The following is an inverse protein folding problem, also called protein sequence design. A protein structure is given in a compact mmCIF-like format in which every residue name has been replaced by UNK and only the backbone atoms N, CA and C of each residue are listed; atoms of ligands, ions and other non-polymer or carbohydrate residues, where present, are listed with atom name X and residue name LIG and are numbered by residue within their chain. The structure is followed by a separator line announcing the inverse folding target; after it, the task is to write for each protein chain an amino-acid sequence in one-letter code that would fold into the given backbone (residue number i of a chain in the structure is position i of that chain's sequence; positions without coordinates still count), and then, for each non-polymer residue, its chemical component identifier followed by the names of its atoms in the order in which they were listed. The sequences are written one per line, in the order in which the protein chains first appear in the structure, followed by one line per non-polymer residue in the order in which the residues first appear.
data_IF_471610102705
#
_entry.id   IF_471610102705
#
_cell.length_a   1.000
_cell.length_b   1.000
_cell.length_c   1.000
_cell.angle_alpha   90.00
_cell.angle_beta   90.00
_cell.angle_gamma   90.00
#
_symmetry.space_group_name_H-M   'P 1'
#
loop_
_entity.id
_entity.type
_entity.pdbx_description
1 polymer ?
#
# COMPACT_ATOMS: atom_id res chain seq x y z
N UNK A 1 21.62 -3.13 8.98
CA UNK A 1 20.13 -3.53 9.24
C UNK A 1 19.43 -2.54 8.05
N UNK A 2 18.05 -2.62 7.60
CA UNK A 2 17.04 -1.70 6.79
C UNK A 2 16.44 -0.61 8.11
N UNK A 3 16.46 0.47 7.18
CA UNK A 3 15.77 1.23 8.41
C UNK A 3 14.33 1.25 8.75
N UNK A 4 13.86 1.02 7.86
CA UNK A 4 12.48 0.72 8.17
C UNK A 4 11.92 -0.64 8.51
N UNK A 5 12.44 -1.94 8.00
CA UNK A 5 12.34 -3.33 9.10
C UNK A 5 13.23 -3.17 10.59
N UNK A 6 14.20 -2.59 10.46
CA UNK A 6 14.59 -2.09 11.77
C UNK A 6 14.13 -1.44 12.74
N UNK A 7 13.35 -0.09 12.65
CA UNK A 7 11.96 0.00 13.01
C UNK A 7 10.70 -0.18 13.72
N UNK A 8 10.62 -1.46 12.59
CA UNK A 8 9.50 -2.50 12.64
C UNK A 8 9.37 -3.02 13.65
N UNK A 9 10.70 -3.73 13.57
CA UNK A 9 11.35 -5.24 14.39
C UNK A 9 11.15 -4.36 15.62
N UNK A 10 11.74 -3.41 15.39
CA UNK A 10 12.17 -3.04 16.91
C UNK A 10 10.98 -2.60 18.02
N UNK A 11 9.77 -1.65 17.09
CA UNK A 11 8.05 -1.56 17.61
C UNK A 11 7.65 -2.59 17.60
N UNK A 12 6.81 -3.46 16.77
CA UNK A 12 6.34 -4.50 16.50
C UNK A 12 6.88 -6.28 17.29
N UNK A 13 8.25 -5.92 16.74
CA UNK A 13 9.00 -7.43 17.16
C UNK A 13 8.67 -8.38 15.45
N UNK A 14 7.75 -7.31 14.28
CA UNK A 14 7.60 -8.22 12.81
C UNK A 14 8.36 -7.84 12.19
N UNK A 15 9.04 -8.84 11.60
CA UNK A 15 9.53 -8.59 10.31
C UNK A 15 8.87 -8.89 9.12
N UNK A 16 8.38 -7.85 8.17
CA UNK A 16 7.63 -7.87 7.03
C UNK A 16 7.70 -8.83 6.20
N UNK A 17 6.78 -9.29 5.46
CA UNK A 17 7.01 -10.21 3.95
C UNK A 17 6.69 -9.84 3.42
N UNK A 18 5.74 -8.44 3.23
CA UNK A 18 5.76 -7.69 1.90
C UNK A 18 6.14 -6.28 2.06
N UNK A 19 6.75 -6.27 1.32
CA UNK A 19 6.78 -4.33 1.08
C UNK A 19 5.85 -3.91 -0.27
N UNK A 20 5.59 -2.35 -0.28
CA UNK A 20 5.23 -1.48 -1.76
C UNK A 20 6.44 -0.59 -2.06
N UNK A 21 6.24 -0.51 -3.31
CA UNK A 21 7.61 0.74 -3.77
C UNK A 21 6.73 1.77 -3.58
N UNK A 22 7.60 2.61 -3.56
CA UNK A 22 7.62 4.12 -2.99
C UNK A 22 7.15 4.98 -4.80
N UNK A 23 5.97 5.36 -4.58
CA UNK A 23 5.18 5.94 -5.45
C UNK A 23 5.89 7.15 -6.22
N UNK A 24 6.79 6.93 -7.39
CA UNK A 24 7.74 8.01 -8.09
C UNK A 24 7.17 8.51 -9.40
N UNK A 25 6.95 9.44 -9.72
CA UNK A 25 7.17 10.06 -11.31
C UNK A 25 8.15 9.64 -11.65
N UNK A 26 8.01 9.27 -12.77
CA UNK A 26 9.77 8.98 -13.61
C UNK A 26 9.96 10.53 -13.68
N UNK A 27 11.44 10.73 -13.20
CA UNK A 27 11.89 11.42 -13.58
C UNK A 27 13.23 11.36 -14.60
N UNK A 28 12.79 10.58 -15.41
CA UNK A 28 13.92 10.18 -16.22
C UNK A 28 13.33 10.99 -17.82
N UNK A 29 14.08 11.57 -18.16
CA UNK A 29 13.94 12.70 -19.83
C UNK A 29 13.54 12.39 -20.95
N UNK A 30 12.99 10.84 -20.98
CA UNK A 30 12.79 9.89 -22.12
C UNK A 30 11.05 10.46 -22.21
N UNK A 31 10.92 11.22 -23.12
CA UNK A 31 9.30 11.03 -24.02
C UNK A 31 8.40 10.40 -23.71
N UNK A 32 7.66 10.18 -22.69
CA UNK A 32 6.50 9.54 -22.40
C UNK A 32 5.57 9.65 -23.28
N UNK A 33 5.57 8.97 -24.62
CA UNK A 33 4.37 8.73 -25.09
C UNK A 33 2.97 8.54 -24.33
N UNK A 34 1.80 9.36 -24.60
CA UNK A 34 1.09 9.46 -23.67
C UNK A 34 0.06 7.79 -23.62
N UNK A 35 0.85 6.68 -24.41
CA UNK A 35 0.18 5.72 -23.86
C UNK A 35 1.00 4.52 -22.70
N UNK A 36 2.17 5.43 -22.03
CA UNK A 36 2.52 4.76 -20.47
C UNK A 36 1.97 6.03 -19.40
N UNK A 37 0.89 5.05 -19.12
CA UNK A 37 0.17 5.40 -17.96
C UNK A 37 1.58 5.59 -17.06
N UNK A 38 1.31 6.94 -16.30
CA UNK A 38 2.59 7.56 -15.45
C UNK A 38 2.35 6.63 -14.29
N UNK A 39 2.85 5.36 -14.59
CA UNK A 39 2.85 4.11 -13.62
C UNK A 39 2.98 4.45 -11.54
N UNK A 40 2.33 5.24 -11.11
CA UNK A 40 2.16 4.97 -9.39
C UNK A 40 2.77 3.93 -9.15
N UNK A 41 3.44 3.43 -8.64
CA UNK A 41 4.13 2.22 -7.98
C UNK A 41 4.71 1.02 -9.16
N UNK A 42 5.43 1.97 -10.16
CA UNK A 42 6.92 1.86 -10.62
C UNK A 42 8.41 0.77 -9.63
N UNK A 43 8.57 0.39 -10.36
CA UNK A 43 9.79 -0.79 -9.69
C UNK A 43 10.43 -1.00 -10.77
N UNK A 44 11.84 -1.03 -10.05
CA UNK A 44 12.73 -1.38 -11.67
C UNK A 44 14.18 -2.58 -10.64
N UNK A 45 14.72 -3.13 -11.55
CA UNK A 45 14.99 -4.41 -11.28
C UNK A 45 15.94 -4.07 -9.89
N UNK A 46 16.33 -2.74 -9.38
CA UNK A 46 17.28 -2.93 -8.06
C UNK A 46 16.26 -2.57 -7.05
N UNK A 47 14.67 -2.12 -7.13
CA UNK A 47 13.95 -2.32 -5.96
C UNK A 47 13.57 -3.66 -5.72
N UNK A 48 13.26 -4.61 -7.10
CA UNK A 48 12.99 -6.37 -7.02
C UNK A 48 14.23 -6.90 -6.17
N UNK A 49 15.40 -6.46 -6.54
CA UNK A 49 17.16 -7.04 -5.70
C UNK A 49 16.83 -6.84 -4.67
N UNK A 50 16.82 -5.29 -4.08
CA UNK A 50 16.18 -5.03 -2.65
C UNK A 50 15.43 -5.74 -1.99
N UNK A 51 14.43 -6.20 -2.34
CA UNK A 51 13.32 -6.88 -2.07
C UNK A 51 13.95 -8.17 -1.67
N UNK A 52 14.32 -8.69 -2.69
CA UNK A 52 14.79 -9.98 -2.76
C UNK A 52 15.80 -10.41 -1.43
N UNK A 53 16.80 -9.62 -1.70
CA UNK A 53 17.80 -9.60 -0.79
C UNK A 53 17.02 -9.19 0.91
N UNK A 54 16.12 -8.82 1.45
CA UNK A 54 14.81 -8.96 2.47
C UNK A 54 13.98 -10.22 2.75
N UNK A 55 13.90 -10.74 1.54
CA UNK A 55 12.93 -12.11 1.56
C UNK A 55 11.37 -11.60 0.94
N UNK A 56 11.28 -10.12 0.83
CA UNK A 56 9.90 -9.39 0.59
C UNK A 56 9.41 -9.39 -0.63
N UNK A 57 8.27 -9.54 -0.48
CA UNK A 57 7.24 -9.37 -1.99
C UNK A 57 6.92 -8.36 -2.15
N UNK A 58 6.90 -7.98 -3.53
CA UNK A 58 6.53 -6.81 -4.28
C UNK A 58 5.44 -6.71 -4.19
N UNK A 59 4.54 -5.66 -3.45
CA UNK A 59 2.98 -5.41 -3.62
C UNK A 59 2.87 -4.24 -4.30
N UNK A 60 1.81 -4.33 -5.69
CA UNK A 60 1.35 -3.15 -6.21
C UNK A 60 -0.51 -3.76 -6.33
N UNK A 61 -1.12 -2.29 -6.64
CA UNK A 61 -2.73 -2.23 -6.80
C UNK A 61 -3.10 -2.23 -8.16
N UNK A 62 -4.33 -2.60 -7.99
CA UNK A 62 -5.42 -2.86 -9.60
C UNK A 62 -6.44 -1.73 -9.12
N UNK A 63 -6.83 -0.99 -8.26
CA UNK A 63 -7.68 0.16 -7.85
C UNK A 63 -6.72 1.50 -7.28
N UNK A 64 -6.61 2.54 -8.19
CA UNK A 64 -6.35 3.83 -7.38
C UNK A 64 -7.15 4.85 -7.25
N UNK A 65 -7.69 5.52 -5.76
CA UNK A 65 -8.56 5.97 -5.69
C UNK A 65 -8.35 7.37 -6.14
N UNK A 66 -6.96 8.00 -6.33
CA UNK A 66 -6.98 9.28 -6.89
C UNK A 66 -6.24 10.13 -5.84
N UNK A 67 -6.39 10.11 -4.41
CA UNK A 67 -6.40 10.99 -3.26
C UNK A 67 -5.34 11.65 -3.39
N UNK A 68 -4.01 11.09 -3.57
CA UNK A 68 -2.84 11.74 -3.60
C UNK A 68 -2.57 12.35 -4.90
N UNK A 69 -3.23 12.31 -5.82
CA UNK A 69 -3.62 13.30 -6.92
C UNK A 69 -4.44 14.40 -7.12
N UNK A 70 -5.20 14.60 -6.11
CA UNK A 70 -6.12 15.57 -5.61
C UNK A 70 -7.58 15.23 -6.30
N UNK A 71 -7.74 13.94 -6.61
CA UNK A 71 -8.84 13.49 -6.50
C UNK A 71 -10.54 13.92 -5.59
N UNK A 72 -11.43 14.22 -5.79
CA UNK A 72 -12.35 14.84 -4.71
C UNK A 72 -13.13 13.70 -3.96
N UNK A 73 -13.45 13.38 -3.07
CA UNK A 73 -14.02 12.52 -2.56
C UNK A 73 -15.17 11.89 -3.34
N UNK A 74 -15.98 12.67 -4.14
CA UNK A 74 -17.19 11.70 -4.75
C UNK A 74 -16.61 11.26 -5.91
N UNK A 75 -15.33 11.81 -7.04
CA UNK A 75 -14.30 10.72 -7.61
C UNK A 75 -13.84 10.15 -7.46
N UNK A 76 -13.32 9.54 -6.31
CA UNK A 76 -12.74 8.51 -5.82
C UNK A 76 -14.23 7.64 -5.25
N UNK A 77 -15.11 8.16 -4.70
CA UNK A 77 -16.33 6.92 -4.94
C UNK A 77 -16.86 6.74 -5.88
N UNK A 78 -16.60 7.12 -6.96
CA UNK A 78 -17.29 6.91 -8.14
C UNK A 78 -16.85 5.61 -8.84
N UNK A 79 -14.84 6.01 -8.66
CA UNK A 79 -13.93 4.97 -8.65
C UNK A 79 -14.51 3.50 -7.98
N UNK A 80 -14.43 3.77 -6.69
CA UNK A 80 -14.81 2.36 -6.39
C UNK A 80 -16.45 1.51 -6.75
N UNK A 81 -17.30 2.75 -6.67
CA UNK A 81 -18.73 1.99 -7.08
C UNK A 81 -18.06 1.31 -8.56
N UNK A 82 -17.87 2.32 -9.71
CA UNK A 82 -17.43 1.30 -11.24
C UNK A 82 -16.59 0.21 -10.50
N UNK A 83 -15.39 0.21 -10.02
CA UNK A 83 -14.87 -0.59 -9.71
C UNK A 83 -15.39 -1.97 -9.42
N UNK A 84 -16.76 -2.01 -8.68
CA UNK A 84 -17.48 -2.81 -7.86
C UNK A 84 -18.80 -3.13 -8.74
N UNK A 85 -19.06 -2.34 -9.38
CA UNK A 85 -20.37 -2.84 -10.77
C UNK A 85 -19.20 -3.97 -11.34
N UNK A 86 -18.33 -3.39 -11.89
CA UNK A 86 -17.95 -4.63 -12.91
C UNK A 86 -17.33 -5.73 -12.00
N UNK A 87 -17.34 -5.92 -10.70
CA UNK A 87 -17.83 -7.33 -10.06
C UNK A 87 -16.56 -8.40 -10.30
N UNK A 88 -15.16 -7.91 -10.06
CA UNK A 88 -13.80 -8.72 -10.36
C UNK A 88 -14.15 -9.55 -8.87
N UNK A 89 -13.22 -10.66 -9.26
CA UNK A 89 -13.17 -11.78 -8.50
C UNK A 89 -12.31 -11.05 -6.89
N UNK A 90 -10.89 -10.08 -6.99
CA UNK A 90 -10.04 -9.57 -6.04
C UNK A 90 -10.15 -7.98 -6.52
N UNK A 91 -10.01 -7.76 -5.47
CA UNK A 91 -9.89 -5.55 -5.67
C UNK A 91 -8.89 -5.16 -4.69
N UNK A 92 -7.64 -4.97 -4.90
CA UNK A 92 -6.46 -4.35 -4.32
C UNK A 92 -6.49 -3.22 -4.69
N UNK A 93 -7.26 -2.32 -3.40
CA UNK A 93 -7.25 -0.25 -3.44
C UNK A 93 -5.95 0.30 -2.90
N UNK A 94 -5.15 0.97 -3.62
CA UNK A 94 -4.44 2.44 -3.11
C UNK A 94 -5.36 3.20 -2.83
N UNK A 95 -4.93 3.77 -1.04
CA UNK A 95 -5.02 5.15 -0.45
C UNK A 95 -4.09 5.52 0.46
N UNK A 96 -4.46 6.58 0.76
CA UNK A 96 -3.42 7.54 1.70
C UNK A 96 -4.19 7.66 3.24
N UNK A 97 -3.69 7.24 4.16
CA UNK A 97 -4.24 7.34 5.30
C UNK A 97 -4.13 8.57 5.60
N UNK A 98 -2.93 9.61 5.24
CA UNK A 98 -2.85 10.99 5.69
C UNK A 98 -3.69 11.41 5.22
N UNK A 99 -4.66 10.96 3.85
CA UNK A 99 -5.60 12.39 3.25
C UNK A 99 -6.92 12.17 4.68
N UNK A 100 -7.31 13.19 4.77
CA UNK A 100 -8.57 13.10 5.98
C UNK A 100 -9.81 12.67 5.57
N UNK A 101 -10.30 13.15 3.87
CA UNK A 101 -10.98 12.67 3.61
C UNK A 101 -11.24 11.20 2.90
N UNK A 102 -9.89 10.45 2.54
CA UNK A 102 -10.11 9.11 2.36
C UNK A 102 -10.60 8.47 3.74
N UNK A 103 -9.89 8.97 4.87
CA UNK A 103 -9.69 7.83 5.96
C UNK A 103 -11.49 8.39 6.43
N UNK A 104 -11.87 9.49 6.40
CA UNK A 104 -13.48 9.91 6.78
C UNK A 104 -14.48 10.04 6.45
N UNK A 105 -14.34 9.81 4.90
CA UNK A 105 -15.50 10.18 4.00
C UNK A 105 -15.31 8.70 2.77
N UNK A 106 -14.10 8.57 2.34
CA UNK A 106 -13.87 7.55 1.19
C UNK A 106 -14.36 6.14 1.87
N UNK A 107 -13.50 5.78 2.71
CA UNK A 107 -13.22 4.45 3.55
C UNK A 107 -14.31 3.85 3.83
N UNK A 108 -15.60 5.25 4.68
CA UNK A 108 -16.82 4.70 5.09
C UNK A 108 -17.61 4.31 3.99
N UNK A 109 -17.57 4.94 2.71
CA UNK A 109 -18.54 4.28 1.95
C UNK A 109 -18.42 2.89 1.14
N UNK A 110 -16.75 2.56 0.61
CA UNK A 110 -16.22 1.82 -0.06
C UNK A 110 -16.34 0.91 0.57
N UNK A 111 -16.36 0.41 2.20
CA UNK A 111 -16.30 -0.53 3.12
C UNK A 111 -17.85 -1.04 2.95
N UNK A 112 -18.28 0.27 2.83
CA UNK A 112 -19.63 -0.56 2.72
C UNK A 112 -20.49 -1.63 1.79
N UNK A 113 -19.96 -0.44 0.67
CA UNK A 113 -20.48 -0.78 -0.90
C UNK A 113 -19.30 -2.50 -1.09
N UNK A 114 -18.48 -2.59 -0.60
CA UNK A 114 -17.20 -3.73 -1.63
C UNK A 114 -18.20 -4.63 -0.30
N UNK A 115 -18.31 -4.65 0.86
CA UNK A 115 -19.21 -5.77 1.89
C UNK A 115 -20.93 -5.91 1.37
N UNK A 116 -21.69 -5.08 0.66
CA UNK A 116 -22.68 -5.22 0.16
C UNK A 116 -22.73 -5.88 -1.08
N UNK A 117 -21.58 -5.66 -1.63
CA UNK A 117 -21.20 -6.40 -2.94
C UNK A 117 -20.76 -7.78 -2.88
N UNK A 118 -20.80 -8.09 -1.73
CA UNK A 118 -19.98 -10.03 -1.12
C UNK A 118 -18.86 -9.99 -1.03
N UNK A 119 -18.05 -8.75 -0.97
CA UNK A 119 -16.45 -9.06 -0.86
C UNK A 119 -16.02 -9.09 0.53
N UNK A 120 -15.33 -10.17 1.00
CA UNK A 120 -14.78 -10.44 1.98
C UNK A 120 -13.30 -8.97 2.27
N UNK A 121 -13.35 -8.33 2.84
CA UNK A 121 -11.98 -7.70 3.41
C UNK A 121 -10.75 -8.07 4.12
N UNK A 122 -9.90 -8.35 3.64
CA UNK A 122 -8.74 -9.05 4.31
C UNK A 122 -7.67 -8.68 4.01
N UNK A 123 -6.63 -8.95 4.54
CA UNK A 123 -4.95 -8.44 4.24
C UNK A 123 -4.35 -9.53 2.82
N UNK A 124 -3.68 -8.34 2.27
CA UNK A 124 -2.70 -9.27 1.14
C UNK A 124 -2.12 -10.68 1.53
N UNK A 125 -1.52 -10.67 3.07
CA UNK A 125 -1.67 -11.96 3.24
C UNK A 125 -2.19 -13.25 3.41
N UNK A 126 -3.63 -12.70 3.85
CA UNK A 126 -4.96 -13.88 3.74
C UNK A 126 -4.91 -14.41 2.27
N UNK A 127 -5.58 -13.15 1.70
CA UNK A 127 -5.57 -13.22 0.02
C UNK A 127 -4.46 -14.08 -0.67
N UNK A 128 -3.39 -13.77 -0.75
CA UNK A 128 -2.08 -14.80 -1.00
C UNK A 128 -2.00 -16.73 -0.11
N UNK A 129 -2.80 -16.25 0.83
CA UNK A 129 -2.57 -17.89 1.96
C UNK A 129 -1.33 -17.99 2.18
N UNK A 130 -0.51 -16.44 2.22
CA UNK A 130 1.19 -16.40 3.05
C UNK A 130 0.86 -16.06 4.23
N UNK A 131 2.24 -16.20 4.86
CA UNK A 131 2.12 -15.49 6.48
C UNK A 131 2.66 -14.02 5.93
N UNK A 132 2.22 -12.77 6.96
CA UNK A 132 1.85 -11.30 6.95
C UNK A 132 3.52 -10.98 7.10
N UNK A 133 4.07 -11.87 8.31
CA UNK A 133 5.54 -11.64 9.36
C UNK A 133 6.33 -13.12 8.31
N UNK A 134 7.33 -12.76 8.11
CA UNK A 134 8.70 -13.63 7.83
C UNK A 134 9.45 -14.28 9.44
N UNK A 135 8.77 -13.62 10.51
CA UNK A 135 9.00 -13.85 11.86
C UNK A 135 8.93 -12.84 12.65
N UNK A 136 8.17 -13.23 13.76
CA UNK A 136 7.88 -12.61 14.94
C UNK A 136 8.93 -12.75 16.16
N UNK A 137 9.42 -11.46 17.11
CA UNK A 137 10.29 -11.63 18.15
C UNK A 137 9.28 -10.77 19.47
N UNK A 138 10.28 -10.86 20.31
CA UNK A 138 9.57 -10.19 21.28
C UNK A 138 10.09 -8.56 20.83
N UNK A 139 9.22 -7.55 20.75
CA UNK A 139 9.91 -5.95 20.52
C UNK A 139 10.59 -5.39 21.56
N UNK A 140 11.53 -4.25 21.26
CA UNK A 140 12.76 -3.91 21.79
C UNK A 140 11.87 -2.99 22.92
N UNK A 141 12.74 -2.99 24.01
CA UNK A 141 12.62 -1.60 24.99
C UNK A 141 12.63 -0.23 24.36
N UNK A 142 11.16 0.72 24.61
CA UNK A 142 11.32 2.19 24.28
C UNK A 142 12.77 2.80 24.34
N UNK A 143 12.81 2.84 23.33
CA UNK A 143 14.60 3.82 23.34
C UNK A 143 14.38 4.69 24.31
N UNK A 144 15.63 5.40 25.38
CA UNK A 144 15.56 6.18 26.10
C UNK A 144 15.45 7.34 25.37
N UNK A 145 14.75 8.41 26.49
CA UNK A 145 14.72 9.53 25.59
C UNK A 145 16.47 10.25 26.37
N UNK A 146 16.98 10.27 25.23
CA UNK A 146 18.27 11.50 25.03
C UNK A 146 17.57 12.68 24.91
N UNK A 147 17.59 13.51 26.07
CA UNK A 147 17.05 15.09 26.34
C UNK A 147 18.40 15.53 25.39
N UNK A 148 18.29 16.37 24.26
CA UNK A 148 19.37 17.14 23.37
C UNK A 148 19.42 18.27 24.05
N UNK A 149 20.24 18.53 25.28
CA UNK A 149 20.77 19.83 25.86
C UNK A 149 21.38 20.36 24.66
#
# INVERSE_FOLDING_TARGET
MWRVEQALVRITGAYPAFMRPREYPVLDSTPVTADLEIAYGNYNSMVLDASGIRGQGVVIWDLDSGDSTGASVQSSKNTYSSRISAHPSTILALNHETIETTAHQVLPYAIQQLKAAGYRLVTVAECLGKPAYQSVVAPSPRDVRVSLT
#
